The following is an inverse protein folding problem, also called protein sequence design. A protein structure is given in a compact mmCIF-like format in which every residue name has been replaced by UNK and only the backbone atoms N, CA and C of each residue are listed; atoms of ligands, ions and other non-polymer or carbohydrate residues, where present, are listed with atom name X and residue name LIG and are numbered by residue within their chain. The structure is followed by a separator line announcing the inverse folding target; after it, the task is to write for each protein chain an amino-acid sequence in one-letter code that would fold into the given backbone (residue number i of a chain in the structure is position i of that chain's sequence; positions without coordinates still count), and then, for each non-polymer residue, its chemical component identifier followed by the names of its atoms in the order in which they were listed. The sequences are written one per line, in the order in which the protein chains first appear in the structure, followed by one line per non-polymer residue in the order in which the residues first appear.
data_IF_000778519013
#
_entry.id   IF_000778519013
#
_cell.length_a   1.000
_cell.length_b   1.000
_cell.length_c   1.000
_cell.angle_alpha   90.00
_cell.angle_beta   90.00
_cell.angle_gamma   90.00
#
_symmetry.space_group_name_H-M   'P 1'
#
loop_
_entity.id
_entity.type
_entity.pdbx_description
1 polymer ?
#
# COMPACT_ATOMS: atom_id res chain seq x y z
N UNK A 1 30.44 -23.54 -36.31
CA UNK A 1 30.80 -23.47 -34.90
C UNK A 1 30.95 -22.72 -33.74
N UNK A 2 32.06 -21.32 -34.41
CA UNK A 2 31.71 -20.02 -33.61
C UNK A 2 30.30 -19.38 -32.81
N UNK A 3 29.28 -19.76 -33.95
CA UNK A 3 27.63 -19.11 -33.65
C UNK A 3 27.13 -20.04 -32.22
N UNK A 4 28.02 -21.46 -32.47
CA UNK A 4 26.94 -22.07 -30.74
C UNK A 4 27.84 -21.85 -29.82
N UNK A 5 28.95 -21.05 -29.72
CA UNK A 5 29.73 -20.54 -28.24
C UNK A 5 28.83 -19.28 -27.89
N UNK A 6 28.63 -18.49 -28.80
CA UNK A 6 27.50 -17.10 -28.42
C UNK A 6 26.36 -17.75 -27.90
N UNK A 7 25.58 -18.50 -28.68
CA UNK A 7 24.30 -18.80 -28.25
C UNK A 7 24.48 -19.27 -26.83
N UNK A 8 25.54 -20.05 -26.69
CA UNK A 8 25.86 -20.75 -25.30
C UNK A 8 26.21 -19.75 -24.14
N UNK A 9 26.45 -18.32 -24.30
CA UNK A 9 27.13 -17.89 -23.53
C UNK A 9 25.81 -16.72 -23.07
N UNK A 10 25.20 -16.33 -24.07
CA UNK A 10 24.00 -15.84 -23.94
C UNK A 10 22.75 -16.60 -23.18
N UNK A 11 22.44 -17.64 -22.80
CA UNK A 11 21.97 -18.36 -22.86
C UNK A 11 22.19 -18.72 -21.20
N UNK A 12 23.28 -18.54 -20.84
CA UNK A 12 23.67 -19.05 -19.65
C UNK A 12 23.89 -17.80 -18.78
N UNK A 13 24.01 -16.30 -19.74
CA UNK A 13 23.62 -14.91 -18.79
C UNK A 13 22.34 -15.28 -18.65
N UNK A 14 21.02 -15.48 -19.84
CA UNK A 14 19.65 -15.45 -19.44
C UNK A 14 19.47 -15.67 -18.01
N UNK A 15 20.16 -17.34 -18.27
CA UNK A 15 19.32 -17.74 -16.85
C UNK A 15 19.88 -17.34 -15.89
N UNK A 16 20.60 -16.74 -15.22
CA UNK A 16 21.16 -15.57 -14.42
C UNK A 16 20.57 -14.72 -14.13
N UNK A 17 20.44 -13.34 -15.01
CA UNK A 17 19.13 -12.30 -15.01
C UNK A 17 18.27 -12.82 -14.99
N UNK A 18 17.56 -13.57 -15.65
CA UNK A 18 15.49 -14.12 -15.17
C UNK A 18 15.51 -13.66 -13.49
N UNK A 19 16.09 -14.66 -12.45
CA UNK A 19 15.62 -14.71 -11.61
C UNK A 19 15.80 -13.54 -10.88
N UNK A 20 17.18 -13.09 -10.95
CA UNK A 20 17.49 -11.49 -10.34
C UNK A 20 16.63 -10.11 -10.94
N UNK A 21 16.55 -10.17 -12.00
CA UNK A 21 15.67 -9.15 -12.42
C UNK A 21 14.15 -9.15 -11.96
N UNK A 22 13.20 -10.35 -11.80
CA UNK A 22 12.28 -10.50 -11.62
C UNK A 22 12.05 -9.88 -9.96
N UNK A 23 13.38 -10.83 -9.03
CA UNK A 23 13.02 -10.31 -7.80
C UNK A 23 13.20 -8.65 -7.30
N UNK A 24 14.17 -8.01 -7.64
CA UNK A 24 14.31 -6.40 -8.15
C UNK A 24 13.19 -6.02 -8.77
N UNK A 25 12.04 -6.50 -9.57
CA UNK A 25 11.33 -5.83 -10.09
C UNK A 25 9.84 -5.71 -9.30
N UNK A 26 10.00 -6.78 -8.54
CA UNK A 26 8.92 -6.76 -7.47
C UNK A 26 9.03 -6.16 -6.03
N UNK A 27 10.49 -6.12 -5.68
CA UNK A 27 11.10 -4.66 -4.18
C UNK A 27 10.82 -3.77 -5.14
N UNK A 28 10.91 -3.34 -6.66
CA UNK A 28 10.07 -1.78 -7.10
C UNK A 28 8.78 -1.66 -6.88
N UNK A 29 8.05 -2.97 -7.08
CA UNK A 29 6.62 -2.74 -7.25
C UNK A 29 6.58 -2.61 -5.72
N UNK A 30 6.66 -2.66 -4.54
CA UNK A 30 6.64 -2.72 -3.41
C UNK A 30 6.94 -1.58 -2.89
N UNK A 31 8.22 -0.73 -3.52
CA UNK A 31 8.18 0.61 -3.33
C UNK A 31 6.86 1.45 -3.37
N UNK A 32 5.99 1.03 -4.58
CA UNK A 32 5.56 1.75 -5.84
C UNK A 32 4.66 1.97 -4.48
N UNK A 33 3.88 0.60 -3.90
CA UNK A 33 2.75 0.30 -3.13
C UNK A 33 2.85 1.19 -1.62
N UNK A 34 3.99 1.07 -1.14
CA UNK A 34 4.54 1.96 0.10
C UNK A 34 4.11 3.48 -0.34
N UNK A 35 5.10 3.91 -1.40
CA UNK A 35 4.48 5.38 -2.00
C UNK A 35 3.03 5.56 -2.09
N UNK A 36 2.37 4.77 -3.04
CA UNK A 36 0.73 4.94 -2.45
C UNK A 36 0.07 4.96 -1.05
N UNK A 37 0.48 4.23 -0.44
CA UNK A 37 0.11 4.24 1.17
C UNK A 37 0.15 5.30 1.70
N UNK A 38 1.89 5.87 1.71
CA UNK A 38 1.90 7.08 2.14
C UNK A 38 1.78 8.22 1.50
N UNK A 39 1.42 8.47 0.20
CA UNK A 39 -0.12 9.38 -0.36
C UNK A 39 -1.63 9.42 -0.05
N UNK A 40 -1.90 7.97 0.44
CA UNK A 40 -3.09 7.82 0.70
C UNK A 40 -3.15 8.31 2.44
N UNK A 41 -2.49 7.97 3.07
CA UNK A 41 -2.08 8.58 4.11
C UNK A 41 -2.58 10.06 4.69
N UNK A 42 -1.83 10.73 3.80
CA UNK A 42 -1.09 12.23 3.39
C UNK A 42 -2.47 12.83 3.11
N UNK A 43 -3.41 12.42 2.47
CA UNK A 43 -4.72 12.77 1.89
C UNK A 43 -6.04 12.62 2.88
N UNK A 44 -6.08 11.47 3.63
CA UNK A 44 -6.55 11.21 4.37
C UNK A 44 -6.55 11.98 5.65
N UNK A 45 -4.98 12.05 6.38
CA UNK A 45 -5.06 13.19 7.13
C UNK A 45 -5.32 14.74 6.89
N UNK A 46 -4.96 14.97 5.64
CA UNK A 46 -5.40 16.39 5.30
C UNK A 46 -6.97 16.43 5.42
N UNK A 47 -7.60 15.85 4.52
CA UNK A 47 -8.96 15.84 4.49
C UNK A 47 -9.45 16.09 5.92
N UNK A 48 -9.00 15.02 7.14
CA UNK A 48 -9.72 14.85 8.31
C UNK A 48 -9.75 16.35 8.82
N UNK A 49 -8.32 17.11 8.45
CA UNK A 49 -7.88 18.43 9.63
C UNK A 49 -8.70 19.29 8.84
N UNK A 50 -9.01 19.00 7.37
CA UNK A 50 -9.51 20.49 6.66
C UNK A 50 -11.39 20.29 6.60
N UNK A 51 -11.97 18.92 7.10
CA UNK A 51 -13.21 18.75 7.27
C UNK A 51 -13.84 19.82 8.54
N UNK A 52 -14.87 20.96 7.62
CA UNK A 52 -15.47 21.88 8.80
C UNK A 52 -17.14 21.10 9.22
N UNK A 53 -17.41 19.92 8.03
CA UNK A 53 -18.91 19.47 8.34
C UNK A 53 -18.37 18.33 8.86
N UNK A 54 -17.94 18.22 10.27
CA UNK A 54 -17.68 16.51 10.77
C UNK A 54 -19.08 16.12 11.24
N UNK A 55 -20.42 16.89 11.11
CA UNK A 55 -21.45 16.18 11.91
C UNK A 55 -22.22 15.60 10.54
N UNK A 56 -21.99 16.07 9.39
CA UNK A 56 -23.17 15.54 8.69
C UNK A 56 -22.70 13.65 7.69
N UNK A 57 -23.92 13.11 8.40
CA UNK A 57 -24.27 12.30 8.30
C UNK A 57 -24.43 11.59 7.15
N UNK A 58 -23.78 11.68 6.05
CA UNK A 58 -23.49 11.26 4.50
C UNK A 58 -22.47 10.04 4.66
N UNK A 59 -22.30 9.25 4.26
CA UNK A 59 -21.28 8.55 3.40
C UNK A 59 -20.95 9.04 2.11
N UNK A 60 -20.20 10.11 2.04
CA UNK A 60 -19.88 10.95 0.79
C UNK A 60 -18.20 10.82 0.65
N UNK A 61 -17.99 10.85 -0.80
CA UNK A 61 -16.72 10.93 -1.19
C UNK A 61 -16.38 12.80 -0.88
N UNK A 62 -15.58 13.20 -0.08
CA UNK A 62 -15.14 14.63 0.49
C UNK A 62 -14.26 14.75 -0.91
N UNK A 63 -12.87 14.30 -0.96
CA UNK A 63 -11.54 14.68 -1.63
C UNK A 63 -10.95 14.11 -1.92
N UNK A 64 -10.83 13.71 -3.19
CA UNK A 64 -9.53 12.70 -4.00
C UNK A 64 -9.62 11.25 -3.73
N UNK A 65 -11.10 10.79 -3.64
CA UNK A 65 -11.27 9.69 -3.27
C UNK A 65 -11.26 8.90 -1.99
N UNK A 66 -11.38 9.84 -1.06
CA UNK A 66 -11.69 9.43 0.54
C UNK A 66 -12.71 9.63 0.93
N UNK A 67 -13.28 9.04 1.47
CA UNK A 67 -14.68 8.74 2.00
C UNK A 67 -15.17 8.55 3.28
N UNK A 68 -16.10 9.78 3.77
CA UNK A 68 -16.23 9.86 5.41
C UNK A 68 -17.34 9.20 5.26
N UNK A 69 -18.06 8.09 6.60
CA UNK A 69 -18.16 7.74 7.24
C UNK A 69 -18.78 8.31 8.77
N UNK A 70 -19.86 8.47 8.93
CA UNK A 70 -20.06 8.82 10.17
C UNK A 70 -20.81 7.79 11.10
N UNK A 71 -20.41 7.58 12.37
CA UNK A 71 -20.82 6.59 13.04
C UNK A 71 -21.40 7.03 14.72
N UNK A 72 -22.25 7.18 15.14
CA UNK A 72 -22.22 7.65 16.48
C UNK A 72 -22.38 8.76 16.55
N UNK A 73 -22.31 10.00 15.59
CA UNK A 73 -22.13 11.46 15.54
C UNK A 73 -20.35 11.55 15.70
N UNK A 74 -19.53 10.45 15.15
CA UNK A 74 -18.03 10.50 14.92
C UNK A 74 -17.85 10.02 13.41
N UNK A 75 -16.87 11.19 13.32
CA UNK A 75 -16.32 11.14 11.70
C UNK A 75 -15.01 10.12 11.68
N UNK A 76 -15.47 9.33 10.33
CA UNK A 76 -14.02 8.13 10.01
C UNK A 76 -13.49 8.79 8.85
N UNK A 77 -12.59 8.98 8.32
CA UNK A 77 -12.44 9.25 7.22
C UNK A 77 -11.56 7.89 6.58
N UNK A 78 -11.67 7.41 5.39
CA UNK A 78 -11.28 6.18 4.89
C UNK A 78 -10.64 5.98 3.05
N UNK A 79 -8.98 5.65 2.94
CA UNK A 79 -9.31 6.03 1.34
C UNK A 79 -8.55 4.35 1.21
N UNK A 80 -9.14 3.81 -0.18
CA UNK A 80 -8.68 2.22 -0.99
C UNK A 80 -7.27 2.82 -1.91
N UNK A 81 -6.58 2.09 -1.27
CA UNK A 81 -5.11 1.52 -1.92
C UNK A 81 -4.74 0.82 -3.23
N UNK A 82 -4.73 0.26 -4.38
CA UNK A 82 -5.07 -0.29 -4.90
C UNK A 82 -3.87 -1.36 -4.85
N UNK A 83 -3.23 -2.17 -5.02
CA UNK A 83 -1.82 -3.42 -5.04
C UNK A 83 -1.11 -3.61 -6.27
N UNK A 84 0.27 -3.22 -6.49
CA UNK A 84 0.92 -3.18 -7.75
C UNK A 84 1.86 -4.94 -7.76
N UNK A 85 2.47 -5.14 -6.30
CA UNK A 85 3.32 -6.27 -6.20
C UNK A 85 2.16 -7.24 -6.30
N UNK A 86 2.93 -8.41 -6.65
CA UNK A 86 2.57 -9.40 -7.42
C UNK A 86 2.85 -10.92 -6.04
N UNK A 87 3.40 -10.38 -5.44
CA UNK A 87 4.06 -11.28 -4.72
C UNK A 87 3.56 -11.14 -3.24
N UNK A 88 3.10 -12.67 -2.60
CA UNK A 88 2.24 -11.99 -1.19
C UNK A 88 3.30 -11.59 -0.45
N UNK A 89 3.49 -10.76 0.94
CA UNK A 89 4.46 -10.07 1.67
C UNK A 89 5.63 -8.73 1.09
N UNK A 90 6.20 -8.87 2.28
CA UNK A 90 7.09 -7.78 1.68
C UNK A 90 8.69 -8.35 1.80
N UNK A 91 9.38 -8.04 0.04
CA UNK A 91 10.47 -9.29 -0.06
C UNK A 91 11.42 -7.76 0.10
N UNK A 92 11.16 -6.43 0.43
CA UNK A 92 12.14 -5.68 0.26
C UNK A 92 12.12 -5.27 2.16
N UNK A 93 12.97 -5.51 2.48
CA UNK A 93 13.74 -5.65 4.12
C UNK A 93 13.95 -4.26 4.50
N UNK A 94 14.14 -3.18 3.28
CA UNK A 94 14.53 -1.57 3.45
C UNK A 94 13.45 -1.31 4.10
N UNK A 95 12.24 -1.62 3.61
CA UNK A 95 10.20 -1.04 4.25
C UNK A 95 10.59 -1.79 5.16
N UNK A 96 10.73 -0.56 6.60
CA UNK A 96 9.75 -1.39 7.73
C UNK A 96 9.12 -0.90 8.55
N UNK A 97 8.78 0.38 7.73
CA UNK A 97 7.59 0.62 8.34
C UNK A 97 7.36 1.96 7.14
N UNK A 98 5.43 1.84 7.30
CA UNK A 98 4.94 3.10 6.18
C UNK A 98 4.13 4.10 7.20
N UNK A 99 4.67 5.43 7.08
CA UNK A 99 3.88 6.58 7.84
C UNK A 99 3.85 6.47 8.66
N UNK A 100 5.19 5.67 9.57
CA UNK A 100 4.96 5.74 11.04
C UNK A 100 4.52 4.47 11.78
N UNK A 101 4.08 4.16 10.55
CA UNK A 101 3.27 2.59 10.91
C UNK A 101 4.24 0.84 10.95
N UNK A 102 4.44 0.64 11.64
CA UNK A 102 5.55 -0.67 11.20
C UNK A 102 4.83 -1.87 10.33
N UNK A 103 5.34 -2.51 9.18
CA UNK A 103 4.56 -3.61 8.90
C UNK A 103 4.36 -4.77 9.41
N UNK A 104 4.78 -5.04 10.22
CA UNK A 104 4.16 -6.45 11.08
C UNK A 104 3.75 -6.01 12.80
N UNK A 105 3.45 -4.96 12.80
CA UNK A 105 2.69 -4.47 14.18
C UNK A 105 1.33 -5.18 14.54
N UNK A 106 1.14 -5.89 15.69
CA UNK A 106 -0.28 -7.32 15.69
C UNK A 106 -1.73 -6.19 15.62
N UNK A 107 -1.26 -4.66 15.72
CA UNK A 107 -2.62 -3.71 16.07
C UNK A 107 -2.81 -2.71 14.77
N UNK A 108 -1.77 -3.25 14.02
CA UNK A 108 -1.69 -2.72 12.27
C UNK A 108 -0.96 -3.56 11.10
N UNK A 109 -1.50 -4.42 10.93
CA UNK A 109 -1.01 -5.16 10.04
C UNK A 109 -0.77 -4.82 8.53
N UNK A 110 0.29 -4.45 8.07
CA UNK A 110 0.33 -3.52 6.80
C UNK A 110 0.81 -5.44 5.85
N UNK A 111 0.71 -6.21 6.24
CA UNK A 111 0.73 -7.57 5.36
C UNK A 111 -0.15 -7.71 4.43
N UNK A 112 0.82 -7.62 2.89
CA UNK A 112 0.03 -8.02 1.79
C UNK A 112 -0.60 -9.19 1.42
N UNK A 113 -1.22 -10.16 2.18
CA UNK A 113 -1.15 -11.53 2.17
C UNK A 113 -2.65 -11.80 1.12
N UNK A 114 -3.45 -10.90 0.77
CA UNK A 114 -4.32 -10.99 -0.20
C UNK A 114 -4.37 -10.62 -1.19
N UNK A 115 -3.56 -9.64 -1.40
CA UNK A 115 -3.02 -8.79 -3.32
C UNK A 115 -3.99 -7.98 -3.38
N UNK A 116 -4.74 -7.70 -2.58
CA UNK A 116 -6.06 -7.09 -2.61
C UNK A 116 -6.21 -5.50 -2.52
N UNK A 117 -4.48 -5.08 -1.72
CA UNK A 117 -4.35 -4.06 -1.54
C UNK A 117 -4.76 -3.31 -0.17
N UNK A 118 -5.06 -1.95 0.27
CA UNK A 118 -5.07 -1.61 1.54
C UNK A 118 -5.94 -0.24 1.58
N UNK A 119 -6.75 -0.20 3.10
CA UNK A 119 -7.36 0.75 3.44
C UNK A 119 -6.91 1.78 4.69
N UNK A 120 -6.89 2.45 4.38
CA UNK A 120 -6.34 3.65 5.27
C UNK A 120 -7.16 4.37 5.97
N UNK A 121 -7.50 4.29 7.18
CA UNK A 121 -8.52 4.77 7.72
C UNK A 121 -7.98 5.95 8.83
N UNK A 122 -8.21 6.94 9.05
CA UNK A 122 -8.49 8.22 10.22
C UNK A 122 -9.73 8.08 10.84
N UNK A 123 -10.02 7.64 12.41
CA UNK A 123 -10.85 7.93 13.28
C UNK A 123 -10.72 9.24 14.19
N UNK A 124 -12.17 9.92 14.37
CA UNK A 124 -12.18 11.16 15.25
C UNK A 124 -11.98 10.30 16.43
N UNK A 125 -12.37 8.92 16.83
CA UNK A 125 -12.67 8.48 18.35
C UNK A 125 -11.46 8.44 18.40
N UNK A 126 -10.49 7.74 18.00
CA UNK A 126 -9.56 7.32 18.25
C UNK A 126 -8.30 8.44 17.97
N UNK A 127 -8.32 9.37 17.42
CA UNK A 127 -7.62 10.29 17.10
C UNK A 127 -6.26 9.23 16.10
N UNK A 128 -6.25 8.28 15.52
CA UNK A 128 -5.26 7.19 15.14
C UNK A 128 -5.89 6.52 13.88
N UNK A 129 -4.34 7.25 12.33
CA UNK A 129 -4.62 6.50 11.53
C UNK A 129 -3.91 5.65 11.33
N UNK A 130 -5.13 4.43 10.95
CA UNK A 130 -4.95 2.70 10.81
C UNK A 130 -4.73 2.37 9.15
N UNK A 131 -3.88 1.58 9.10
CA UNK A 131 -3.52 1.04 7.33
C UNK A 131 -4.37 -0.29 7.34
N UNK A 132 -4.88 -0.79 7.13
CA UNK A 132 -5.58 -2.55 7.12
C UNK A 132 -5.75 -3.01 5.68
N UNK A 133 -5.41 -3.97 5.59
CA UNK A 133 -5.34 -4.52 3.84
C UNK A 133 -7.06 -4.93 3.67
N UNK A 134 -7.39 -4.69 2.53
CA UNK A 134 -8.95 -4.63 2.05
C UNK A 134 -9.37 -6.00 2.09
N UNK A 135 -10.82 -5.61 3.15
CA UNK A 135 -11.81 -6.61 3.44
C UNK A 135 -12.38 -7.47 1.82
N UNK A 136 -13.04 -8.34 1.53
CA UNK A 136 -13.03 -9.16 0.10
C UNK A 136 -14.29 -8.30 0.16
#
# INVERSE_FOLDING_TARGET
MEMLIVVAIIAVLVAIAIPVFTNQLEKSREATDAANIRSAYAEVMATALTDTDRADAADKEVTNGVKKTVSDGKAVWSKDVGVVQKQKGWQNTSITEIAGIKLNDATNPIAAQSLKGWTVTYSEDTGKCVITEKAN
#
